data_IF_488757504091
#
_entry.id   IF_488757504091
#
_cell.length_a   1.000
_cell.length_b   1.000
_cell.length_c   1.000
_cell.angle_alpha   90.00
_cell.angle_beta   90.00
_cell.angle_gamma   90.00
#
_symmetry.space_group_name_H-M   'P 1'
#
loop_
_entity.id
_entity.type
_entity.pdbx_description
1 polymer ?
#
# COMPACT_ATOMS: atom_id res chain seq x y z
N UNK A 1 46.05 -47.47 -57.89
CA UNK A 1 45.72 -46.05 -57.24
C UNK A 1 44.68 -44.83 -57.67
N UNK A 2 43.94 -44.99 -57.22
CA UNK A 2 42.81 -44.04 -57.56
C UNK A 2 42.90 -42.11 -56.74
N UNK A 3 42.99 -41.03 -57.63
CA UNK A 3 43.25 -39.67 -57.14
C UNK A 3 41.47 -39.99 -55.76
N UNK A 4 42.05 -39.29 -54.57
CA UNK A 4 41.16 -38.45 -53.93
C UNK A 4 40.39 -37.07 -54.10
N UNK A 5 39.38 -37.32 -54.37
CA UNK A 5 38.83 -36.11 -54.88
C UNK A 5 38.13 -35.09 -53.34
N UNK A 6 38.85 -34.06 -53.26
CA UNK A 6 38.63 -33.34 -52.09
C UNK A 6 37.48 -32.64 -52.23
N UNK A 7 36.25 -32.77 -51.06
CA UNK A 7 35.38 -31.93 -50.72
C UNK A 7 35.52 -30.84 -50.86
N UNK A 8 34.53 -29.96 -51.46
CA UNK A 8 34.60 -28.29 -51.24
C UNK A 8 33.76 -28.31 -49.88
N UNK A 9 35.02 -27.45 -49.54
CA UNK A 9 34.32 -26.60 -47.95
C UNK A 9 33.31 -25.84 -48.66
N UNK A 10 32.02 -25.83 -47.73
CA UNK A 10 31.20 -24.78 -47.68
C UNK A 10 31.79 -23.41 -47.14
N UNK A 11 32.06 -22.63 -47.65
CA UNK A 11 32.11 -21.74 -47.10
C UNK A 11 30.76 -20.55 -46.64
N UNK A 12 30.82 -20.50 -45.51
CA UNK A 12 29.43 -19.87 -44.49
C UNK A 12 29.88 -18.33 -45.27
N UNK A 13 28.73 -18.59 -45.66
CA UNK A 13 28.00 -17.13 -46.06
C UNK A 13 28.34 -16.31 -44.88
N UNK A 14 28.67 -15.31 -44.17
CA UNK A 14 29.14 -14.50 -43.51
C UNK A 14 28.25 -13.05 -43.88
N UNK A 15 26.49 -12.92 -44.22
CA UNK A 15 26.00 -12.31 -44.35
C UNK A 15 26.21 -10.96 -42.78
N UNK A 16 26.78 -10.39 -43.75
CA UNK A 16 26.51 -9.00 -43.08
C UNK A 16 25.53 -8.09 -42.95
N UNK A 17 25.02 -7.32 -41.76
CA UNK A 17 23.93 -6.56 -41.62
C UNK A 17 24.06 -5.51 -42.91
N UNK A 18 23.26 -5.41 -43.68
CA UNK A 18 22.64 -3.83 -44.21
C UNK A 18 23.05 -3.07 -43.72
N UNK A 19 23.36 -1.36 -43.86
CA UNK A 19 23.22 -1.13 -43.12
C UNK A 19 21.47 0.50 -42.86
N UNK A 20 20.56 -0.34 -43.81
CA UNK A 20 19.29 -0.36 -44.03
C UNK A 20 18.17 -1.23 -42.97
N UNK A 21 19.18 -2.45 -42.62
CA UNK A 21 18.65 -3.35 -41.78
C UNK A 21 19.02 -2.87 -40.07
N UNK A 22 19.74 -2.35 -40.27
CA UNK A 22 20.17 -1.60 -38.77
C UNK A 22 19.69 -0.44 -38.43
N UNK A 23 18.80 0.45 -39.48
CA UNK A 23 17.78 1.61 -39.43
C UNK A 23 16.82 1.36 -38.90
N UNK A 24 16.43 0.45 -39.79
CA UNK A 24 15.23 -0.39 -39.16
C UNK A 24 14.61 -1.65 -37.96
N UNK A 25 15.81 -2.13 -37.66
CA UNK A 25 16.34 -2.47 -35.58
C UNK A 25 16.44 -1.42 -35.27
N UNK A 26 16.74 -0.71 -35.24
CA UNK A 26 16.57 0.68 -34.46
C UNK A 26 15.54 1.41 -34.57
N UNK A 27 14.99 1.84 -35.55
CA UNK A 27 13.41 2.29 -35.07
C UNK A 27 12.20 1.48 -34.71
N UNK A 28 12.42 0.00 -35.23
CA UNK A 28 11.51 -0.86 -34.34
C UNK A 28 12.01 -1.34 -32.56
N UNK A 29 12.95 -0.92 -32.19
CA UNK A 29 13.33 -0.89 -31.07
C UNK A 29 13.03 0.44 -30.51
N UNK A 30 13.10 1.07 -31.35
CA UNK A 30 12.66 2.49 -30.31
C UNK A 30 11.24 2.32 -29.87
N UNK A 31 10.13 1.76 -31.34
CA UNK A 31 9.26 1.97 -30.96
C UNK A 31 8.61 1.20 -29.72
N UNK A 32 9.46 0.15 -29.83
CA UNK A 32 9.09 -1.34 -29.00
C UNK A 32 9.45 -0.30 -27.00
N UNK A 33 10.46 0.38 -26.76
CA UNK A 33 10.96 1.00 -25.77
C UNK A 33 10.23 1.92 -25.44
N UNK A 34 9.34 2.73 -26.58
CA UNK A 34 8.58 3.55 -25.67
C UNK A 34 7.33 3.05 -25.44
N UNK A 35 7.13 2.26 -25.39
CA UNK A 35 5.73 1.62 -24.76
C UNK A 35 6.06 0.60 -23.26
N UNK A 36 7.16 0.84 -22.84
CA UNK A 36 7.73 -0.23 -21.36
C UNK A 36 7.76 1.14 -20.53
N UNK A 37 8.06 2.43 -20.70
CA UNK A 37 7.97 3.76 -19.50
C UNK A 37 5.93 3.91 -19.13
N UNK A 38 5.03 3.93 -19.77
CA UNK A 38 3.83 3.65 -19.44
C UNK A 38 3.19 2.46 -18.59
N UNK A 39 3.71 1.53 -19.00
CA UNK A 39 3.55 0.19 -18.73
C UNK A 39 4.17 0.40 -17.10
N UNK A 40 5.02 0.87 -17.15
CA UNK A 40 6.34 0.27 -15.96
C UNK A 40 5.45 1.75 -14.20
N UNK A 41 4.93 2.52 -14.90
CA UNK A 41 4.43 3.50 -14.11
C UNK A 41 2.95 3.17 -13.84
N UNK A 42 2.21 2.49 -14.81
CA UNK A 42 0.98 1.34 -14.29
C UNK A 42 0.84 0.40 -12.97
N UNK A 43 1.68 -0.12 -13.19
CA UNK A 43 2.84 -1.44 -12.45
C UNK A 43 2.62 -0.83 -11.22
N UNK A 44 3.92 0.03 -11.17
CA UNK A 44 4.19 0.94 -9.80
C UNK A 44 2.85 1.63 -9.21
N UNK A 45 1.70 1.99 -9.94
CA UNK A 45 0.93 2.97 -9.33
C UNK A 45 -0.08 1.69 -8.63
N UNK A 46 -0.47 0.50 -9.45
CA UNK A 46 -0.99 -0.69 -8.87
C UNK A 46 -0.82 -1.25 -7.37
N UNK A 47 1.21 -1.08 -7.73
CA UNK A 47 1.77 -2.19 -5.82
C UNK A 47 1.23 -0.66 -4.96
N UNK A 48 1.24 0.74 -5.04
CA UNK A 48 1.21 1.65 -4.53
C UNK A 48 -0.78 1.58 -4.27
N UNK A 49 -1.21 1.37 -5.08
CA UNK A 49 -2.96 0.87 -4.06
C UNK A 49 -2.93 0.10 -3.65
N UNK A 50 -2.60 -1.08 -3.72
CA UNK A 50 -2.56 -2.62 -3.15
C UNK A 50 -2.02 -2.07 -1.87
N UNK A 51 -0.38 -1.73 -1.49
CA UNK A 51 0.09 -1.22 -0.36
C UNK A 51 -1.03 -0.28 0.80
N UNK A 52 -1.47 0.68 0.37
CA UNK A 52 -2.58 1.60 0.64
C UNK A 52 -3.97 0.93 1.63
N UNK A 53 -4.61 -0.15 0.59
CA UNK A 53 -5.35 -1.11 0.62
C UNK A 53 -4.96 -1.84 1.86
N UNK A 54 -3.81 -2.43 1.92
CA UNK A 54 -3.22 -3.33 2.83
C UNK A 54 -3.36 -2.66 4.77
N UNK A 55 -2.61 -1.15 4.18
CA UNK A 55 -2.47 -0.50 5.16
C UNK A 55 -3.55 0.37 5.92
N UNK A 56 -4.75 1.04 4.94
CA UNK A 56 -6.11 0.87 5.84
C UNK A 56 -6.64 -0.26 6.34
N UNK A 57 -6.52 -1.80 5.64
CA UNK A 57 -6.95 -2.84 6.36
C UNK A 57 -6.79 -2.53 8.10
N UNK A 58 -5.22 -2.69 8.29
CA UNK A 58 -4.27 -2.93 8.81
C UNK A 58 -4.94 -2.17 9.85
N UNK A 59 -5.19 -0.30 9.94
CA UNK A 59 -4.92 0.33 11.19
C UNK A 59 -6.81 -0.03 11.14
N UNK A 60 -7.73 -0.38 10.71
CA UNK A 60 -9.34 -0.66 10.88
C UNK A 60 -9.36 -1.93 11.45
N UNK A 61 -8.84 -2.81 11.21
CA UNK A 61 -8.53 -4.19 12.15
C UNK A 61 -8.08 -3.89 13.33
N UNK A 62 -7.06 -2.84 13.58
CA UNK A 62 -6.44 -2.56 15.00
C UNK A 62 -7.49 -1.52 15.92
N UNK A 63 -8.31 -0.51 14.89
CA UNK A 63 -9.23 -0.17 15.88
C UNK A 63 -10.70 -1.06 16.26
N UNK A 64 -10.97 -1.70 15.45
CA UNK A 64 -11.82 -3.15 15.57
C UNK A 64 -11.59 -3.93 16.31
N UNK A 65 -10.15 -4.46 16.89
CA UNK A 65 -9.72 -5.13 17.52
C UNK A 65 -9.65 -4.33 19.39
N UNK A 66 -9.22 -3.66 19.48
CA UNK A 66 -8.79 -2.18 20.47
C UNK A 66 -10.92 -2.21 20.90
N UNK A 67 -11.56 -2.13 20.02
CA UNK A 67 -13.02 -1.77 20.47
C UNK A 67 -13.69 -2.86 20.98
N UNK A 68 -13.23 -3.98 20.29
CA UNK A 68 -13.64 -5.64 21.31
C UNK A 68 -13.60 -5.56 22.46
N UNK A 69 -11.92 -5.32 22.89
CA UNK A 69 -11.53 -5.26 24.08
C UNK A 69 -12.27 -4.58 25.07
N UNK A 70 -13.23 -3.10 24.77
CA UNK A 70 -13.32 -2.10 25.17
C UNK A 70 -15.15 -2.99 25.13
N UNK A 71 -15.49 -3.17 24.77
CA UNK A 71 -16.90 -4.32 24.78
C UNK A 71 -16.81 -5.44 25.51
N UNK A 72 -16.14 -5.90 25.93
CA UNK A 72 -15.62 -7.49 26.32
C UNK A 72 -15.08 -6.60 27.87
N UNK A 73 -14.92 -5.39 28.42
CA UNK A 73 -14.61 -4.42 29.58
C UNK A 73 -13.67 -5.09 30.14
N UNK A 74 -12.74 -5.59 29.23
CA UNK A 74 -11.11 -5.57 29.56
C UNK A 74 -10.45 -4.24 29.38
N UNK A 75 -10.68 -3.13 28.27
CA UNK A 75 -9.85 -2.00 28.66
C UNK A 75 -11.31 -0.83 29.43
N UNK A 76 -10.67 -0.29 30.24
CA UNK A 76 -11.77 0.96 30.80
C UNK A 76 -11.80 2.12 30.11
N UNK A 77 -12.92 2.61 29.34
CA UNK A 77 -12.47 4.08 29.04
C UNK A 77 -13.02 4.83 30.13
N UNK A 78 -12.53 6.21 29.97
CA UNK A 78 -13.30 6.98 31.20
C UNK A 78 -14.25 8.52 30.91
N UNK A 79 -14.07 8.01 29.39
CA UNK A 79 -14.88 9.36 28.63
C UNK A 79 -15.70 8.36 27.45
N UNK A 80 -16.95 8.67 27.93
CA UNK A 80 -18.15 8.61 27.56
C UNK A 80 -18.52 8.31 25.71
N UNK A 81 -17.44 9.54 25.16
CA UNK A 81 -17.72 10.37 23.68
C UNK A 81 -16.84 9.52 23.19
N UNK A 82 -16.18 9.00 24.08
CA UNK A 82 -14.74 7.67 22.88
C UNK A 82 -15.58 6.66 22.25
N UNK A 83 -17.11 6.54 22.99
CA UNK A 83 -17.81 5.65 22.18
C UNK A 83 -17.17 3.95 22.14
N UNK A 84 -16.25 3.70 22.79
CA UNK A 84 -15.46 2.05 22.64
C UNK A 84 -14.28 2.44 21.99
N UNK A 85 -14.28 3.25 21.38
CA UNK A 85 -13.24 3.40 20.50
C UNK A 85 -11.95 4.16 20.55
N UNK A 86 -10.64 4.05 20.04
CA UNK A 86 -9.49 4.31 20.92
C UNK A 86 -9.43 5.96 20.62
N UNK A 87 -8.57 6.66 21.27
CA UNK A 87 -8.72 8.65 21.00
C UNK A 87 -7.44 8.81 19.72
N UNK A 88 -6.48 8.56 19.39
CA UNK A 88 -5.48 8.63 18.64
C UNK A 88 -4.97 7.22 18.02
N UNK A 89 -4.08 7.32 16.68
CA UNK A 89 -3.62 5.98 16.13
C UNK A 89 -2.16 5.17 17.54
N UNK A 90 -1.35 6.45 17.59
CA UNK A 90 -0.51 6.38 19.12
C UNK A 90 -1.00 5.34 19.97
N UNK A 91 -2.11 5.70 20.41
CA UNK A 91 -2.40 4.50 21.60
C UNK A 91 -2.51 3.10 21.23
N UNK A 92 -3.18 3.21 19.85
CA UNK A 92 -2.91 1.48 19.44
C UNK A 92 -1.66 0.97 19.16
N UNK A 93 -0.60 1.85 18.91
CA UNK A 93 1.22 1.46 18.87
C UNK A 93 1.67 1.69 20.49
N UNK A 94 1.28 2.43 21.14
CA UNK A 94 2.05 2.59 22.86
C UNK A 94 1.57 1.39 23.32
N UNK A 95 0.28 0.99 23.43
CA UNK A 95 -0.32 -0.29 23.90
C UNK A 95 -1.28 0.69 25.01
N UNK A 96 -2.20 -0.32 25.93
CA UNK A 96 -3.50 0.25 26.79
C UNK A 96 -3.19 -1.27 27.78
N UNK A 97 -3.65 -0.78 28.69
CA UNK A 97 -3.61 -1.68 29.69
C UNK A 97 -4.82 -1.98 30.06
N UNK A 98 -4.79 -3.80 30.17
CA UNK A 98 -6.02 -4.44 30.26
C UNK A 98 -6.08 -5.35 31.11
N UNK A 99 -7.05 -5.22 31.58
CA UNK A 99 -7.50 -6.30 32.91
C UNK A 99 -7.40 -5.03 34.46
N UNK A 100 -7.63 -5.59 35.24
CA UNK A 100 -7.55 -4.57 36.60
C UNK A 100 -6.29 -3.93 36.65
N UNK A 101 -6.45 -2.70 36.76
CA UNK A 101 -5.24 -1.85 37.25
C UNK A 101 -4.67 -2.17 38.45
N UNK A 102 -5.20 -2.51 38.95
CA UNK A 102 -4.76 -3.04 40.47
C UNK A 102 -4.36 -4.66 40.93
N UNK A 103 -4.62 -5.40 39.90
CA UNK A 103 -4.01 -6.61 39.53
C UNK A 103 -2.46 -6.69 39.13
N UNK A 104 -2.05 -7.85 39.62
CA UNK A 104 -0.28 -8.48 39.06
C UNK A 104 -0.33 -8.85 37.37
N UNK A 105 -1.99 -9.42 37.28
CA UNK A 105 -2.18 -9.80 35.81
C UNK A 105 -2.23 -8.87 34.88
N UNK A 106 -2.46 -7.46 35.15
CA UNK A 106 -2.57 -6.57 33.92
C UNK A 106 -1.50 -6.00 33.47
N UNK A 107 -1.93 -6.22 31.66
CA UNK A 107 -0.89 -6.39 30.83
C UNK A 107 -1.35 -5.08 29.89
N UNK A 108 0.24 -4.74 29.31
CA UNK A 108 -0.04 -3.38 28.88
C UNK A 108 -0.14 -4.53 26.65
N UNK A 109 -1.60 -4.23 26.59
CA UNK A 109 -1.39 -5.05 24.60
C UNK A 109 -1.39 -3.60 23.51
N UNK A 110 -0.31 -3.79 22.60
CA UNK A 110 -0.54 -2.83 21.23
C UNK A 110 -1.11 -3.82 20.38
N UNK A 111 -2.09 -2.98 19.49
CA UNK A 111 -2.71 -3.00 18.59
C UNK A 111 -2.18 -3.07 16.72
N UNK A 112 -1.12 -2.23 17.64
CA UNK A 112 -0.60 -1.87 15.97
C UNK A 112 1.16 -1.51 16.45
N UNK A 113 1.85 -2.20 15.72
CA UNK A 113 3.40 -2.14 15.92
C UNK A 113 3.53 -0.05 15.44
N UNK A 114 3.46 -0.01 14.89
CA UNK A 114 3.22 1.12 14.16
C UNK A 114 2.61 1.83 13.30
N UNK A 115 2.10 3.14 13.05
CA UNK A 115 1.39 3.57 12.13
C UNK A 115 2.25 3.74 10.62
N UNK A 116 1.50 2.66 9.69
CA UNK A 116 2.15 2.96 8.53
C UNK A 116 1.91 4.04 7.83
N UNK A 117 3.20 4.57 6.95
CA UNK A 117 3.10 5.46 6.13
C UNK A 117 2.08 5.47 4.23
N UNK A 118 1.56 6.11 4.65
CA UNK A 118 0.44 6.54 3.18
C UNK A 118 1.72 6.41 2.04
N UNK A 119 1.62 5.36 1.19
CA UNK A 119 2.38 5.40 -0.01
C UNK A 119 2.18 6.35 -1.02
N UNK A 120 1.37 7.19 -0.97
CA UNK A 120 1.03 8.39 -2.26
C UNK A 120 1.48 9.79 -1.25
N UNK A 121 1.42 9.95 -0.13
CA UNK A 121 1.80 10.98 0.52
C UNK A 121 3.23 10.52 0.99
N UNK A 122 3.54 9.69 1.46
CA UNK A 122 4.81 9.07 1.81
C UNK A 122 5.03 9.78 3.38
N UNK A 123 4.19 10.21 4.42
CA UNK A 123 4.26 10.21 5.66
C UNK A 123 3.62 9.76 6.26
N UNK A 124 3.15 9.17 7.47
CA UNK A 124 2.50 8.34 8.27
C UNK A 124 1.64 8.84 9.40
N UNK A 125 0.17 10.51 8.23
CA UNK A 125 -0.28 10.71 8.37
C UNK A 125 -1.38 10.66 8.00
N UNK A 126 -2.79 10.67 8.62
CA UNK A 126 -3.45 9.94 8.52
C UNK A 126 -5.00 10.81 8.43
N UNK A 127 -6.25 11.13 7.24
CA UNK A 127 -7.37 11.57 8.00
C UNK A 127 -8.09 10.61 8.71
N UNK A 128 -8.65 11.19 9.57
CA UNK A 128 -9.44 10.23 10.98
C UNK A 128 -11.07 11.20 10.46
N UNK A 129 -11.62 9.54 11.14
CA UNK A 129 -13.44 10.11 11.39
C UNK A 129 -13.22 9.92 12.79
N UNK A 130 -14.43 10.68 13.66
CA UNK A 130 -14.84 10.05 14.86
C UNK A 130 -16.35 9.42 14.22
N UNK A 131 -16.66 8.32 15.32
CA UNK A 131 -18.27 7.55 15.17
C UNK A 131 -19.26 8.30 14.86
N UNK A 132 -18.90 9.49 15.60
CA UNK A 132 -20.34 10.45 15.63
C UNK A 132 -20.07 11.63 14.20
N UNK A 133 -18.96 11.46 12.98
CA UNK A 133 -18.88 11.93 11.95
C UNK A 133 -20.04 11.72 10.94
N UNK A 134 -20.19 12.34 10.01
CA UNK A 134 -20.70 12.35 8.75
C UNK A 134 -19.41 11.41 7.98
N UNK A 135 -20.13 10.24 7.41
CA UNK A 135 -19.77 9.25 6.78
C UNK A 135 -18.67 9.42 5.62
N UNK A 136 -18.70 11.07 4.74
CA UNK A 136 -18.07 11.26 3.72
C UNK A 136 -17.65 12.32 4.21
N UNK A 137 -17.19 13.21 5.48
CA UNK A 137 -16.70 13.83 6.43
C UNK A 137 -15.31 13.83 6.18
N UNK A 138 -14.54 15.49 5.69
CA UNK A 138 -13.03 15.53 5.54
C UNK A 138 -12.77 15.93 7.39
N UNK A 139 -13.28 15.98 7.76
CA UNK A 139 -12.97 16.85 9.03
C UNK A 139 -13.26 15.98 10.08
N UNK A 140 -12.10 15.77 11.06
CA UNK A 140 -12.34 14.60 12.22
C UNK A 140 -12.79 15.88 13.55
N UNK A 141 -13.81 15.30 14.08
CA UNK A 141 -14.59 15.28 15.50
C UNK A 141 -13.81 15.91 16.64
N UNK A 142 -12.18 14.81 16.56
CA UNK A 142 -11.34 14.95 17.81
C UNK A 142 -12.37 14.14 19.09
N UNK A 143 -13.42 13.42 18.83
CA UNK A 143 -13.75 12.19 20.46
C UNK A 143 -13.16 11.33 20.14
N UNK A 144 -12.90 10.64 18.95
CA UNK A 144 -12.21 9.09 18.80
C UNK A 144 -12.05 8.68 17.15
N UNK A 145 -11.60 7.81 17.27
CA UNK A 145 -10.95 7.49 15.46
C UNK A 145 -11.39 5.94 15.25
N UNK A 146 -12.98 6.28 14.70
CA UNK A 146 -13.98 5.32 14.41
C UNK A 146 -12.88 4.72 13.09
N UNK A 147 -12.60 5.40 11.64
CA UNK A 147 -11.72 5.20 10.61
C UNK A 147 -11.14 5.74 10.21
N UNK A 148 -10.19 5.74 9.46
CA UNK A 148 -8.84 6.46 8.73
C UNK A 148 -9.54 5.93 7.15
N UNK A 149 -8.82 7.56 6.48
CA UNK A 149 -8.30 7.24 5.36
C UNK A 149 -7.21 8.42 4.61
N UNK A 150 -7.24 8.16 3.68
CA UNK A 150 -5.35 8.53 2.73
C UNK A 150 -5.97 10.09 2.45
N UNK A 151 -4.84 11.11 3.07
CA UNK A 151 -5.43 12.47 2.50
C UNK A 151 -4.65 12.85 1.17
N UNK A 152 -4.59 11.56 0.37
CA UNK A 152 -4.02 11.87 -1.03
C UNK A 152 -5.29 12.25 -1.82
N UNK A 153 -5.36 13.89 -2.78
CA UNK A 153 -6.09 13.91 -3.64
C UNK A 153 -5.66 13.29 -5.08
N UNK A 154 -4.88 12.08 -4.96
CA UNK A 154 -4.90 11.86 -6.21
C UNK A 154 -5.95 10.72 -6.81
N UNK A 155 -5.89 10.42 -8.44
CA UNK A 155 -6.99 9.32 -8.16
C UNK A 155 -6.41 8.20 -8.39
N UNK A 156 -7.52 7.03 -8.32
CA UNK A 156 -7.08 5.95 -8.33
C UNK A 156 -7.14 5.38 -10.05
N UNK A 157 -6.81 3.62 -9.94
CA UNK A 157 -6.78 3.22 -11.29
C UNK A 157 -8.05 3.41 -11.65
N UNK A 158 -9.24 2.64 -10.55
CA UNK A 158 -10.56 2.81 -11.03
C UNK A 158 -11.42 4.57 -11.03
N UNK A 159 -10.28 5.68 -11.33
CA UNK A 159 -11.19 6.85 -11.44
C UNK A 159 -12.06 7.05 -9.74
N UNK A 160 -11.90 6.06 -8.96
CA UNK A 160 -12.17 6.95 -7.21
C UNK A 160 -10.86 7.66 -6.69
N UNK A 161 -11.08 8.54 -5.60
CA UNK A 161 -10.19 9.04 -5.30
C UNK A 161 -9.40 8.27 -3.86
N UNK A 162 -8.39 8.30 -3.49
CA UNK A 162 -8.06 7.43 -2.32
C UNK A 162 -8.69 7.96 -1.39
N UNK A 163 -8.95 9.27 -1.12
CA UNK A 163 -9.56 10.04 0.69
C UNK A 163 -10.98 9.09 0.72
N UNK A 164 -11.80 8.69 -0.13
CA UNK A 164 -12.77 7.91 -0.35
C UNK A 164 -12.77 6.28 -0.04
N UNK A 165 -11.35 5.89 0.01
CA UNK A 165 -11.19 4.53 0.25
C UNK A 165 -10.94 3.93 1.80
#
# INVERSE_FOLDING_TARGET
>A
MPPRLASPERLSRQSGLSYIELMVALVVLAVLASAVIPLARWDEKRRREERLRVHLATMRQAIDEYKKYVDEGLIVQSDVEQMGYPLTLEELVEGVEVGDPNSPDSQTIRFLRKVPEDPFTGEAEWGLRSYQDDWDSNSWGGENVYDVYSLSDIRALDDTYYKDW
#
